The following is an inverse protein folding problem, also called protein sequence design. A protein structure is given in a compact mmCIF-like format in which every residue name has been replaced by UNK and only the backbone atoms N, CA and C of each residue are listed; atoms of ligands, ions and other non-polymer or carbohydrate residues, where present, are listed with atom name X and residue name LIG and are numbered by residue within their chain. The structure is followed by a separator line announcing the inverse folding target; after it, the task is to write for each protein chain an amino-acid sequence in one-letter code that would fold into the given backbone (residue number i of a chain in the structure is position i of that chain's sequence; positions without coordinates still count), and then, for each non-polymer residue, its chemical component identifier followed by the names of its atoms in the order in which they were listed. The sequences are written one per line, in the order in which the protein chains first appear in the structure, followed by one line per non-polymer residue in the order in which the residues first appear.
data_IF_425012174225
#
_entry.id   IF_425012174225
#
_cell.length_a   1.000
_cell.length_b   1.000
_cell.length_c   1.000
_cell.angle_alpha   90.00
_cell.angle_beta   90.00
_cell.angle_gamma   90.00
#
_symmetry.space_group_name_H-M   'P 1'
#
loop_
_entity.id
_entity.type
_entity.pdbx_description
1 polymer ?
#
# COMPACT_ATOMS: atom_id res chain seq x y z
N UNK A 1 -58.30 -32.19 -2.98
CA UNK A 1 -57.39 -32.50 -1.96
C UNK A 1 -56.22 -31.75 -1.73
N UNK A 2 -56.38 -30.35 -1.69
CA UNK A 2 -55.44 -29.50 -1.81
C UNK A 2 -54.49 -28.95 -1.05
N UNK A 3 -54.01 -30.07 0.15
CA UNK A 3 -53.74 -29.14 1.35
C UNK A 3 -52.09 -30.05 1.29
N UNK A 4 -51.21 -30.14 0.87
CA UNK A 4 -50.35 -30.72 0.87
C UNK A 4 -48.79 -30.59 -0.38
N UNK A 5 -48.78 -28.86 -1.13
CA UNK A 5 -47.89 -28.18 -1.42
C UNK A 5 -47.69 -27.08 -0.85
N UNK A 6 -48.17 -26.71 0.02
CA UNK A 6 -47.79 -25.17 0.44
C UNK A 6 -46.97 -25.28 1.78
N UNK A 7 -46.64 -26.44 2.40
CA UNK A 7 -46.01 -26.56 3.15
C UNK A 7 -44.43 -26.78 3.12
N UNK A 8 -44.22 -27.46 1.69
CA UNK A 8 -42.78 -27.96 1.53
C UNK A 8 -42.05 -26.38 0.37
N UNK A 9 -42.67 -25.74 0.01
CA UNK A 9 -42.55 -24.06 -0.25
C UNK A 9 -42.18 -23.38 0.47
N UNK A 10 -43.09 -23.32 1.90
CA UNK A 10 -42.03 -22.61 3.22
C UNK A 10 -41.17 -23.07 3.84
N UNK A 11 -41.01 -24.15 3.70
CA UNK A 11 -39.67 -25.15 4.69
C UNK A 11 -38.14 -24.48 3.44
N UNK A 12 -38.78 -25.23 2.22
CA UNK A 12 -37.36 -24.72 1.81
C UNK A 12 -36.98 -23.05 1.70
N UNK A 13 -38.06 -22.33 1.74
CA UNK A 13 -37.77 -21.04 1.87
C UNK A 13 -36.91 -20.41 3.05
N UNK A 14 -37.50 -21.13 4.12
CA UNK A 14 -36.83 -20.68 5.20
C UNK A 14 -35.18 -21.37 5.71
N UNK A 15 -35.25 -22.59 5.09
CA UNK A 15 -34.00 -23.05 4.78
C UNK A 15 -32.77 -22.47 4.00
N UNK A 16 -33.40 -21.96 2.97
CA UNK A 16 -32.41 -20.79 1.62
C UNK A 16 -32.16 -19.97 2.60
N UNK A 17 -33.30 -18.79 3.35
CA UNK A 17 -32.88 -18.05 4.61
C UNK A 17 -31.93 -17.62 5.54
N UNK A 18 -31.98 -19.11 6.05
CA UNK A 18 -30.93 -19.25 7.54
C UNK A 18 -29.51 -19.98 6.67
N UNK A 19 -29.47 -20.54 5.09
CA UNK A 19 -28.24 -20.78 4.76
C UNK A 19 -27.69 -18.84 4.31
N UNK A 20 -27.99 -18.46 4.01
CA UNK A 20 -27.95 -17.16 3.66
C UNK A 20 -27.61 -16.23 4.94
N UNK A 21 -27.64 -16.01 5.93
CA UNK A 21 -27.39 -15.90 7.12
C UNK A 21 -26.14 -15.83 7.78
N UNK A 22 -25.74 -17.19 7.70
CA UNK A 22 -24.45 -17.74 7.80
C UNK A 22 -23.36 -17.67 7.27
N UNK A 23 -23.47 -17.14 5.60
CA UNK A 23 -22.57 -16.51 4.82
C UNK A 23 -22.09 -14.75 5.08
N UNK A 24 -23.42 -14.43 5.75
CA UNK A 24 -23.51 -12.91 6.16
C UNK A 24 -21.72 -12.80 7.48
N UNK A 25 -22.15 -13.66 8.46
CA UNK A 25 -21.45 -13.81 9.93
C UNK A 25 -19.81 -13.81 9.37
N UNK A 26 -19.12 -14.86 8.17
CA UNK A 26 -17.79 -14.90 8.03
C UNK A 26 -17.25 -13.91 7.96
N UNK A 27 -17.39 -12.64 8.01
CA UNK A 27 -16.77 -11.08 8.01
C UNK A 27 -16.34 -10.91 9.46
N UNK A 28 -15.72 -11.80 9.93
CA UNK A 28 -15.27 -11.31 11.25
C UNK A 28 -14.28 -10.09 11.04
N UNK A 29 -14.64 -9.03 11.51
CA UNK A 29 -13.26 -7.75 11.94
C UNK A 29 -12.59 -7.92 12.13
N UNK A 30 -11.67 -8.45 11.27
CA UNK A 30 -10.20 -8.13 12.50
C UNK A 30 -9.70 -6.61 11.89
N UNK A 31 -9.78 -6.26 13.83
CA UNK A 31 -8.85 -4.91 13.33
C UNK A 31 -7.71 -4.86 13.03
N UNK A 32 -7.86 -4.47 11.30
CA UNK A 32 -5.86 -3.68 11.00
C UNK A 32 -5.87 -2.67 11.69
N UNK A 33 -4.83 -2.99 12.66
CA UNK A 33 -4.14 -2.11 13.02
C UNK A 33 -3.12 -1.64 11.92
N UNK A 34 -3.63 -0.62 11.62
CA UNK A 34 -2.84 0.04 10.43
C UNK A 34 -1.37 0.15 11.50
N UNK A 35 -0.29 -0.28 10.64
CA UNK A 35 0.89 0.08 10.90
C UNK A 35 1.05 1.48 11.53
N UNK A 36 1.67 2.69 12.87
CA UNK A 36 2.00 3.54 13.06
C UNK A 36 2.81 4.18 11.59
N UNK A 37 2.22 5.25 11.01
CA UNK A 37 2.69 5.97 9.53
C UNK A 37 3.99 6.92 10.33
N UNK A 38 5.34 6.44 10.24
CA UNK A 38 6.19 6.48 10.88
C UNK A 38 5.87 8.07 10.95
N UNK A 39 6.59 9.16 11.73
CA UNK A 39 6.71 10.63 11.04
C UNK A 39 6.76 11.46 10.37
N UNK A 40 6.04 12.14 9.71
CA UNK A 40 7.06 13.18 8.51
C UNK A 40 8.44 13.51 8.97
N UNK A 41 9.45 13.76 8.89
CA UNK A 41 10.59 14.15 8.77
C UNK A 41 11.03 15.45 7.94
N UNK A 42 10.24 16.49 7.62
CA UNK A 42 10.32 17.60 6.67
C UNK A 42 12.09 18.30 7.01
N UNK A 43 12.94 17.79 7.71
CA UNK A 43 14.12 18.36 8.35
C UNK A 43 15.39 17.70 7.60
N UNK A 44 14.61 16.36 7.18
CA UNK A 44 15.78 15.33 6.51
C UNK A 44 15.26 15.47 4.86
N UNK A 45 14.30 15.83 4.42
CA UNK A 45 14.12 16.36 3.02
C UNK A 45 15.33 16.50 1.87
N UNK A 46 15.98 17.85 2.00
CA UNK A 46 16.72 18.58 1.48
C UNK A 46 17.85 17.81 1.34
N UNK A 47 18.35 17.02 2.58
CA UNK A 47 19.34 16.56 2.57
C UNK A 47 19.43 15.01 1.54
N UNK A 48 18.53 14.19 2.20
CA UNK A 48 17.80 12.67 1.36
C UNK A 48 17.73 13.25 0.13
N UNK A 49 16.84 14.28 -0.60
CA UNK A 49 17.11 14.84 -2.17
C UNK A 49 18.16 14.67 -2.65
N UNK A 50 19.28 15.44 -1.77
CA UNK A 50 20.32 15.57 -2.59
C UNK A 50 21.13 14.66 -2.91
N UNK A 51 21.16 13.27 -1.57
CA UNK A 51 21.71 12.13 -1.81
C UNK A 51 21.08 11.45 -3.03
N UNK A 52 19.62 11.78 -2.99
CA UNK A 52 18.63 10.68 -4.36
C UNK A 52 19.50 11.35 -5.40
N UNK A 53 19.32 12.68 -5.89
CA UNK A 53 20.00 13.06 -7.34
C UNK A 53 21.31 12.12 -7.15
N UNK A 54 22.19 12.39 -6.25
CA UNK A 54 23.55 12.32 -6.78
C UNK A 54 23.65 10.76 -7.11
N UNK A 55 22.68 9.97 -5.83
CA UNK A 55 22.88 8.57 -6.40
C UNK A 55 22.28 8.03 -7.69
N UNK A 56 21.81 8.76 -8.23
CA UNK A 56 20.56 8.60 -9.76
C UNK A 56 21.85 8.90 -10.65
N UNK A 57 22.69 9.84 -10.47
CA UNK A 57 23.87 10.42 -11.30
C UNK A 57 24.71 9.27 -11.52
N UNK A 58 24.88 8.92 -10.58
CA UNK A 58 25.52 7.47 -10.64
C UNK A 58 24.47 5.88 -10.83
N UNK A 59 23.23 6.35 -11.46
CA UNK A 59 22.60 4.82 -11.56
C UNK A 59 22.77 4.56 -13.03
N UNK A 60 22.70 3.09 -13.02
CA UNK A 60 22.79 2.43 -15.13
C UNK A 60 21.08 2.98 -15.22
N UNK A 61 20.20 3.38 -14.52
CA UNK A 61 18.76 3.52 -14.51
C UNK A 61 18.70 3.88 -15.84
N UNK A 62 17.66 3.50 -16.93
CA UNK A 62 17.18 4.12 -17.91
C UNK A 62 15.90 4.87 -18.27
N UNK A 63 15.06 4.55 -16.88
CA UNK A 63 13.76 5.49 -16.69
C UNK A 63 13.89 6.27 -16.63
N UNK A 64 14.52 7.44 -16.63
CA UNK A 64 14.35 9.14 -16.75
C UNK A 64 14.61 8.88 -14.66
N UNK A 65 14.79 10.38 -14.44
CA UNK A 65 14.27 10.92 -13.50
C UNK A 65 13.41 10.88 -12.81
N UNK A 66 12.16 11.41 -13.50
CA UNK A 66 10.92 11.04 -12.73
C UNK A 66 10.37 9.47 -12.77
N UNK A 67 10.87 8.32 -13.30
CA UNK A 67 10.85 7.16 -12.89
C UNK A 67 11.78 6.56 -11.85
N UNK A 68 12.59 6.97 -11.74
CA UNK A 68 13.29 6.64 -10.93
C UNK A 68 13.32 6.75 -9.55
N UNK A 69 12.79 5.88 -8.45
CA UNK A 69 12.67 6.21 -7.53
C UNK A 69 13.87 6.42 -5.94
N UNK A 70 13.55 7.44 -5.23
CA UNK A 70 14.43 7.14 -4.44
C UNK A 70 14.47 5.78 -3.59
N UNK A 71 15.71 5.10 -3.18
CA UNK A 71 15.86 4.09 -2.48
C UNK A 71 15.54 2.67 -3.13
N UNK A 72 14.89 2.75 -4.46
CA UNK A 72 14.72 1.32 -5.34
C UNK A 72 15.62 1.46 -6.51
N UNK A 73 16.07 1.87 -7.30
CA UNK A 73 17.51 1.81 -8.19
C UNK A 73 18.70 1.38 -7.91
N UNK A 74 19.33 1.00 -8.70
CA UNK A 74 20.41 0.17 -8.25
C UNK A 74 22.02 1.79 -8.64
N UNK A 75 22.44 2.24 -7.63
CA UNK A 75 23.82 3.29 -7.96
C UNK A 75 25.11 2.35 -7.26
N UNK A 76 25.90 3.09 -8.04
CA UNK A 76 27.24 3.40 -7.08
C UNK A 76 27.63 4.06 -6.24
N UNK A 77 26.73 5.09 -5.62
CA UNK A 77 26.61 5.78 -4.36
C UNK A 77 25.32 5.05 -3.68
N UNK A 78 25.26 4.08 -3.12
CA UNK A 78 24.13 4.15 -2.02
C UNK A 78 23.79 5.37 -1.29
N UNK A 79 22.39 5.62 -1.34
CA UNK A 79 21.80 6.46 0.22
C UNK A 79 22.35 5.88 1.14
N UNK A 80 22.57 6.88 2.24
CA UNK A 80 22.62 6.68 3.89
C UNK A 80 21.33 5.88 4.24
N UNK A 81 21.28 5.34 5.34
CA UNK A 81 20.67 4.18 5.79
C UNK A 81 19.31 4.87 6.38
N UNK A 82 19.49 6.17 7.23
CA UNK A 82 18.64 7.84 7.71
C UNK A 82 18.30 7.71 6.17
N UNK A 83 18.53 8.16 4.77
CA UNK A 83 17.57 8.38 3.91
C UNK A 83 16.91 7.63 3.33
N UNK A 84 17.32 6.26 3.47
CA UNK A 84 16.52 5.22 2.88
C UNK A 84 15.15 4.82 3.94
N UNK A 85 15.19 5.10 5.11
CA UNK A 85 14.31 4.79 5.72
C UNK A 85 13.45 6.06 5.82
N UNK A 86 14.14 7.14 5.23
CA UNK A 86 13.21 8.56 5.08
C UNK A 86 12.25 8.30 3.82
N UNK A 87 13.07 7.51 2.98
CA UNK A 87 12.03 7.01 1.26
C UNK A 87 11.30 5.65 1.27
N UNK A 88 11.48 5.03 2.56
CA UNK A 88 10.28 3.73 2.63
C UNK A 88 9.22 4.47 3.26
N UNK A 89 8.87 5.64 3.40
CA UNK A 89 7.59 6.33 4.30
C UNK A 89 6.83 7.67 3.21
N UNK A 90 8.22 8.44 2.43
CA UNK A 90 8.23 9.15 1.58
C UNK A 90 8.54 9.14 0.05
N UNK A 91 7.91 8.87 -0.47
CA UNK A 91 7.95 8.49 -1.77
C UNK A 91 8.03 9.47 -2.56
N UNK A 92 9.44 9.17 -3.02
CA UNK A 92 10.02 10.45 -4.04
C UNK A 92 11.12 9.86 -5.40
N UNK A 93 10.71 10.46 -6.40
CA UNK A 93 11.19 9.95 -7.49
C UNK A 93 12.76 11.23 -7.66
N UNK A 94 13.68 10.68 -8.46
CA UNK A 94 14.76 11.89 -7.92
C UNK A 94 14.18 13.19 -9.46
N UNK A 95 13.44 12.93 -9.72
CA UNK A 95 12.91 14.16 -10.57
C UNK A 95 11.94 15.31 -9.55
N UNK A 96 11.28 14.48 -8.94
CA UNK A 96 10.91 15.70 -7.88
C UNK A 96 11.68 15.75 -6.60
N UNK A 97 13.00 15.41 -6.59
CA UNK A 97 13.66 15.81 -5.15
C UNK A 97 14.55 16.91 -5.85
N UNK A 98 14.27 17.24 -7.17
CA UNK A 98 15.13 18.30 -8.05
C UNK A 98 14.72 19.45 -7.36
N UNK A 99 13.33 19.71 -6.59
CA UNK A 99 12.68 20.85 -6.44
C UNK A 99 13.37 20.90 -5.31
N UNK A 100 13.94 20.38 -3.89
CA UNK A 100 14.62 20.45 -2.88
C UNK A 100 16.07 20.62 -3.08
N UNK A 101 17.02 21.02 -3.94
CA UNK A 101 18.18 20.36 -3.56
C UNK A 101 18.15 22.08 -4.45
#
# INVERSE_FOLDING_TARGET
MSHNMSHKKTMFGMLLLFLLSVVLTACGSKQITLPEQPPYKPELQTSCCQECVEAFSQSPVAVGEEGAVCGQFTTGKPLSASCEDYFEVNYMSAGSCQEFV
#
